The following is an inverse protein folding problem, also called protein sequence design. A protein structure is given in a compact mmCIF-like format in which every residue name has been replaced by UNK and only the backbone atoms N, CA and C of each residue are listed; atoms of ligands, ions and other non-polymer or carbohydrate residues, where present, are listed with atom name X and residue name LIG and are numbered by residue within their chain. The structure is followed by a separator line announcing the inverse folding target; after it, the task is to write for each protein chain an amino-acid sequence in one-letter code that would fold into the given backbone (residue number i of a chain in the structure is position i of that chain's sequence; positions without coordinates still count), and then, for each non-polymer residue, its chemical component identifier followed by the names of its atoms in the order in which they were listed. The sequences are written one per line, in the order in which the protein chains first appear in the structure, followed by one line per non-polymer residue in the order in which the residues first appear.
data_IF_149552552898
#
_entry.id   IF_149552552898
#
_cell.length_a   1.000
_cell.length_b   1.000
_cell.length_c   1.000
_cell.angle_alpha   90.00
_cell.angle_beta   90.00
_cell.angle_gamma   90.00
#
_symmetry.space_group_name_H-M   'P 1'
#
loop_
_entity.id
_entity.type
_entity.pdbx_description
1 polymer ?
#
# COMPACT_ATOMS: atom_id res chain seq x y z
N UNK A 1 11.12 -37.44 62.23
CA UNK A 1 10.41 -36.92 61.07
C UNK A 1 11.34 -35.79 60.88
N UNK A 2 11.80 -34.66 61.32
CA UNK A 2 12.89 -33.52 60.61
C UNK A 2 13.47 -33.91 59.81
N UNK A 3 14.44 -34.90 59.88
CA UNK A 3 15.37 -35.13 58.59
C UNK A 3 15.08 -35.42 57.53
N UNK A 4 13.71 -36.58 57.32
CA UNK A 4 13.38 -37.44 55.98
C UNK A 4 13.11 -35.95 55.54
N UNK A 5 12.37 -34.89 55.96
CA UNK A 5 11.78 -33.60 55.48
C UNK A 5 12.91 -32.74 54.74
N UNK A 6 13.85 -32.86 55.46
CA UNK A 6 14.88 -31.44 55.10
C UNK A 6 15.62 -32.80 53.29
N UNK A 7 15.98 -34.04 53.54
CA UNK A 7 16.42 -35.01 52.67
C UNK A 7 15.61 -34.59 51.10
N UNK A 8 14.31 -34.62 51.24
CA UNK A 8 13.25 -34.66 50.06
C UNK A 8 13.15 -33.01 49.91
N UNK A 9 14.04 -32.01 50.20
CA UNK A 9 13.72 -30.56 49.90
C UNK A 9 15.24 -30.28 49.03
N UNK A 10 15.98 -31.18 49.47
CA UNK A 10 17.04 -31.16 48.74
C UNK A 10 17.50 -31.69 47.48
N UNK A 11 16.31 -32.61 46.96
CA UNK A 11 16.42 -33.73 46.15
C UNK A 11 15.69 -32.73 44.93
N UNK A 12 15.02 -32.22 44.95
CA UNK A 12 13.77 -30.69 44.29
C UNK A 12 15.03 -29.80 43.26
N UNK A 13 16.15 -29.53 43.97
CA UNK A 13 17.07 -28.74 43.62
C UNK A 13 17.47 -29.07 42.01
N UNK A 14 17.85 -30.26 42.38
CA UNK A 14 19.33 -30.73 41.05
C UNK A 14 18.49 -31.54 40.19
N UNK A 15 17.00 -30.85 39.70
CA UNK A 15 16.60 -31.08 38.19
C UNK A 15 16.23 -30.18 37.24
N UNK A 16 17.26 -29.06 37.54
CA UNK A 16 16.56 -27.54 37.01
C UNK A 16 17.70 -27.80 35.40
N UNK A 17 18.22 -28.39 35.28
CA UNK A 17 19.09 -27.82 34.51
C UNK A 17 19.68 -28.40 33.24
N UNK A 18 18.50 -28.96 32.04
CA UNK A 18 18.49 -29.73 31.17
C UNK A 18 17.87 -29.24 29.92
N UNK A 19 17.06 -28.27 30.35
CA UNK A 19 16.70 -27.83 29.26
C UNK A 19 17.18 -26.19 28.67
N UNK A 20 18.03 -26.23 28.47
CA UNK A 20 18.76 -24.84 27.26
C UNK A 20 19.43 -25.75 25.62
N UNK A 21 18.83 -26.47 25.61
CA UNK A 21 19.29 -26.88 23.56
C UNK A 21 19.51 -25.08 23.19
N UNK A 22 21.06 -25.52 22.42
CA UNK A 22 20.89 -24.04 22.14
C UNK A 22 20.16 -24.04 20.10
N UNK A 23 19.46 -23.27 19.94
CA UNK A 23 18.87 -23.45 18.86
C UNK A 23 19.76 -22.71 18.28
N UNK A 24 19.95 -23.86 17.27
CA UNK A 24 20.23 -23.97 16.30
C UNK A 24 19.39 -23.22 15.09
N UNK A 25 20.17 -21.79 14.66
CA UNK A 25 19.57 -21.15 13.88
C UNK A 25 19.64 -21.75 12.93
N UNK A 26 19.22 -22.59 12.04
CA UNK A 26 19.21 -22.59 10.29
C UNK A 26 18.95 -21.77 9.51
N UNK A 27 19.76 -21.83 8.77
CA UNK A 27 20.45 -20.55 7.94
C UNK A 27 18.52 -20.25 7.39
N UNK A 28 17.99 -19.17 7.58
CA UNK A 28 17.22 -18.92 6.88
C UNK A 28 17.11 -19.08 5.50
N UNK A 29 16.32 -19.85 4.56
CA UNK A 29 16.83 -20.20 3.22
C UNK A 29 16.73 -18.41 2.40
N UNK A 30 18.09 -18.04 2.14
CA UNK A 30 17.85 -16.71 1.13
C UNK A 30 16.89 -16.58 0.44
N UNK A 31 15.96 -15.66 1.00
CA UNK A 31 14.94 -15.04 0.36
C UNK A 31 15.50 -14.89 -0.68
N UNK A 32 15.09 -15.47 -2.01
CA UNK A 32 14.94 -15.50 -3.03
C UNK A 32 15.10 -14.52 -3.98
N UNK A 33 15.60 -12.97 -4.00
CA UNK A 33 15.90 -12.19 -4.62
C UNK A 33 14.40 -11.64 -5.29
N UNK A 34 13.33 -10.77 -4.96
CA UNK A 34 12.28 -10.78 -5.52
C UNK A 34 12.57 -10.22 -6.89
N UNK A 35 11.81 -10.85 -7.86
CA UNK A 35 12.13 -10.38 -9.45
C UNK A 35 12.15 -8.57 -9.66
N UNK A 36 12.97 -8.30 -10.08
CA UNK A 36 12.76 -7.09 -10.58
C UNK A 36 12.12 -6.46 -10.79
N UNK A 37 11.46 -5.27 -10.39
CA UNK A 37 10.08 -4.31 -10.96
C UNK A 37 9.62 -4.37 -12.22
N UNK A 38 8.77 -5.56 -12.90
CA UNK A 38 8.03 -4.79 -14.50
C UNK A 38 8.31 -3.09 -14.65
N UNK A 39 9.16 -2.71 -15.46
CA UNK A 39 9.08 -1.21 -15.88
C UNK A 39 7.58 -1.44 -16.57
N UNK A 40 6.78 -0.24 -15.75
CA UNK A 40 5.25 0.03 -16.01
C UNK A 40 5.08 0.59 -17.06
N UNK A 41 3.90 -0.01 -17.61
CA UNK A 41 3.80 0.98 -18.85
C UNK A 41 3.26 2.44 -18.88
N UNK A 42 3.56 3.17 -19.56
CA UNK A 42 3.69 4.59 -19.55
C UNK A 42 2.14 5.14 -19.18
N UNK A 43 1.35 4.24 -19.60
CA UNK A 43 -0.10 4.89 -19.69
C UNK A 43 -0.74 3.38 -19.35
N UNK A 44 -1.42 3.71 -18.20
CA UNK A 44 -2.70 2.59 -17.73
C UNK A 44 -4.03 2.84 -17.76
N UNK A 45 -5.08 2.41 -17.38
CA UNK A 45 -6.24 2.69 -17.25
C UNK A 45 -6.70 2.51 -15.69
N UNK A 46 -7.03 4.20 -15.72
CA UNK A 46 -7.55 3.73 -14.15
C UNK A 46 -8.92 4.51 -13.79
N UNK A 47 -9.41 4.44 -12.31
CA UNK A 47 -10.79 5.15 -12.23
C UNK A 47 -10.50 5.90 -11.02
N UNK A 48 -10.86 7.72 -11.05
CA UNK A 48 -10.10 8.54 -10.34
C UNK A 48 -11.40 8.35 -8.77
N UNK A 49 -11.14 8.35 -7.78
CA UNK A 49 -12.45 8.17 -7.12
C UNK A 49 -12.25 9.75 -5.80
N UNK A 50 -11.40 10.43 -6.37
CA UNK A 50 -11.68 11.84 -5.76
C UNK A 50 -10.08 12.37 -5.27
N UNK A 51 -10.35 13.49 -4.87
CA UNK A 51 -9.10 13.79 -3.59
C UNK A 51 -8.00 14.76 -3.90
N UNK A 52 -8.64 15.27 -5.75
CA UNK A 52 -7.70 16.85 -5.96
C UNK A 52 -9.00 17.81 -5.90
N UNK A 53 -7.92 18.84 -5.54
CA UNK A 53 -8.81 20.23 -5.77
C UNK A 53 -9.56 20.58 -6.57
N UNK A 54 -10.82 20.73 -6.48
CA UNK A 54 -11.60 21.45 -8.25
C UNK A 54 -12.10 20.10 -8.47
N UNK A 55 -11.96 19.00 -8.24
CA UNK A 55 -12.12 17.77 -8.83
C UNK A 55 -13.30 16.58 -8.29
N UNK A 56 -14.24 16.79 -7.82
CA UNK A 56 -15.44 15.61 -6.81
C UNK A 56 -15.75 14.88 -7.00
N UNK A 57 -15.70 14.90 -8.60
CA UNK A 57 -16.10 13.37 -8.91
C UNK A 57 -15.65 12.72 -9.56
N UNK A 58 -15.74 11.06 -8.82
CA UNK A 58 -15.71 9.85 -9.97
C UNK A 58 -15.07 9.87 -11.19
N UNK A 59 -13.87 9.92 -12.21
CA UNK A 59 -14.00 9.46 -13.14
C UNK A 59 -12.98 8.26 -13.76
N UNK A 60 -13.55 8.05 -15.06
CA UNK A 60 -12.60 7.25 -15.78
C UNK A 60 -12.05 7.61 -16.56
N UNK A 61 -10.89 6.59 -16.45
CA UNK A 61 -9.59 7.57 -17.84
C UNK A 61 -8.38 6.79 -17.92
N UNK A 62 -7.56 7.38 -18.14
CA UNK A 62 -6.21 6.79 -18.11
C UNK A 62 -4.91 7.72 -17.18
N UNK A 63 -4.02 6.85 -16.25
CA UNK A 63 -3.19 7.74 -15.72
C UNK A 63 -2.10 7.53 -16.47
N UNK A 64 -1.22 8.41 -17.37
CA UNK A 64 0.08 8.52 -17.47
C UNK A 64 0.88 8.99 -17.25
N UNK A 65 2.40 8.94 -17.37
CA UNK A 65 3.67 9.58 -16.87
C UNK A 65 3.88 10.85 -18.06
N UNK A 66 3.72 11.75 -17.90
CA UNK A 66 4.27 13.01 -18.73
C UNK A 66 5.63 13.26 -18.22
N UNK A 67 6.77 12.74 -18.83
CA UNK A 67 8.34 13.28 -18.14
C UNK A 67 8.84 14.44 -18.80
N UNK A 68 7.67 15.03 -19.97
CA UNK A 68 8.36 15.91 -20.33
C UNK A 68 8.20 17.47 -19.56
N UNK A 69 6.93 16.99 -18.71
CA UNK A 69 6.54 18.07 -17.67
C UNK A 69 6.57 17.88 -16.23
N UNK A 70 7.90 16.73 -16.03
CA UNK A 70 7.44 16.00 -14.65
C UNK A 70 6.56 15.86 -13.67
N UNK A 71 5.30 15.52 -14.74
CA UNK A 71 4.09 15.32 -13.78
C UNK A 71 3.29 13.96 -14.03
N UNK A 72 2.58 13.93 -13.11
CA UNK A 72 1.59 12.37 -13.34
C UNK A 72 0.56 13.01 -13.77
N UNK A 73 -0.21 12.35 -14.87
CA UNK A 73 -1.16 12.90 -15.72
C UNK A 73 -2.67 12.21 -15.50
N UNK A 74 -3.57 12.54 -15.33
CA UNK A 74 -5.33 11.80 -15.56
C UNK A 74 -5.71 12.46 -16.75
N UNK A 75 -6.27 11.71 -17.63
CA UNK A 75 -6.97 11.94 -18.57
C UNK A 75 -8.19 11.56 -17.98
N UNK A 76 -9.50 12.05 -18.36
CA UNK A 76 -11.15 11.52 -18.18
C UNK A 76 -11.28 10.82 -19.86
N UNK A 77 -12.00 9.86 -19.84
CA UNK A 77 -12.22 9.02 -20.89
C UNK A 77 -13.47 10.28 -21.78
N UNK A 78 -14.35 10.99 -21.01
CA UNK A 78 -15.12 12.13 -21.45
C UNK A 78 -14.31 13.56 -21.46
N UNK A 79 -13.53 13.92 -22.77
CA UNK A 79 -13.02 15.43 -22.75
C UNK A 79 -14.15 16.16 -22.01
N UNK A 80 -13.37 17.84 -21.13
CA UNK A 80 -12.44 17.90 -21.56
C UNK A 80 -11.30 17.77 -20.06
N UNK A 81 -11.20 16.90 -19.06
CA UNK A 81 -11.00 16.86 -18.17
C UNK A 81 -9.70 16.00 -17.91
N UNK A 82 -8.77 16.95 -17.59
CA UNK A 82 -7.35 16.36 -17.35
C UNK A 82 -7.02 16.84 -15.74
N UNK A 83 -6.36 15.90 -14.97
CA UNK A 83 -5.89 16.31 -13.94
C UNK A 83 -4.05 15.77 -13.94
N UNK A 84 -2.88 16.82 -13.27
CA UNK A 84 -2.17 17.16 -13.32
C UNK A 84 -1.50 17.34 -12.16
N UNK A 85 -0.70 16.69 -11.84
CA UNK A 85 0.51 16.54 -10.23
C UNK A 85 1.52 16.46 -10.40
N UNK A 86 2.36 17.71 -10.50
CA UNK A 86 3.90 17.52 -10.39
C UNK A 86 4.40 16.22 -10.04
N UNK A 87 5.59 15.62 -10.26
CA UNK A 87 6.32 14.80 -8.95
C UNK A 87 6.79 15.71 -7.79
N UNK A 88 7.19 16.65 -7.98
CA UNK A 88 7.72 17.58 -7.06
C UNK A 88 6.67 17.69 -5.99
N UNK A 89 5.56 17.58 -5.96
CA UNK A 89 4.36 18.17 -5.26
C UNK A 89 4.32 16.61 -4.70
N UNK A 90 4.65 15.56 -4.85
CA UNK A 90 4.48 14.26 -4.39
C UNK A 90 4.82 14.05 -3.22
N UNK A 91 4.19 13.83 -1.97
CA UNK A 91 4.70 13.62 -0.66
C UNK A 91 5.49 12.12 -0.14
N UNK A 92 3.70 11.46 -0.69
CA UNK A 92 4.10 9.78 -0.69
C UNK A 92 3.12 9.51 -1.70
N UNK A 93 3.10 7.96 -1.16
CA UNK A 93 2.37 7.14 -2.55
C UNK A 93 2.55 5.74 -1.81
N UNK A 94 1.53 4.97 -1.74
CA UNK A 94 1.34 3.57 -1.53
C UNK A 94 0.21 2.71 -2.02
N UNK A 95 0.65 2.00 -2.28
CA UNK A 95 -0.47 0.40 -3.33
C UNK A 95 -1.70 0.14 -1.79
N UNK A 96 -3.24 0.32 -1.56
CA UNK A 96 -3.88 -0.25 -0.66
C UNK A 96 -4.91 -0.70 -1.56
N UNK A 97 -5.10 -1.93 -0.53
CA UNK A 97 -6.38 -3.22 -1.43
C UNK A 97 -7.07 -3.39 -0.12
N UNK A 98 -8.79 -3.19 -0.32
CA UNK A 98 -9.80 -3.00 0.22
C UNK A 98 -10.24 -4.32 -0.50
N UNK A 99 -11.29 -5.56 0.36
CA UNK A 99 -12.19 -5.95 -0.13
C UNK A 99 -13.20 -5.66 0.04
N UNK A 100 -14.01 -5.64 -1.07
CA UNK A 100 -15.14 -4.78 -0.92
C UNK A 100 -16.45 -6.32 -1.38
N UNK A 101 -17.63 -6.44 -1.10
CA UNK A 101 -18.57 -7.26 -1.74
C UNK A 101 -19.52 -6.17 -2.91
N UNK A 102 -19.18 -6.51 -4.18
CA UNK A 102 -19.91 -6.11 -5.34
C UNK A 102 -21.08 -5.67 -4.49
N UNK A 103 -21.76 -4.53 -5.11
CA UNK A 103 -23.68 -3.92 -4.90
C UNK A 103 -24.54 -5.14 -5.21
N UNK A 104 -24.20 -5.87 -6.32
CA UNK A 104 -25.16 -6.51 -7.20
C UNK A 104 -24.91 -8.29 -5.93
N UNK A 105 -23.71 -8.31 -5.33
CA UNK A 105 -23.45 -9.36 -4.30
C UNK A 105 -24.50 -9.14 -2.99
N UNK A 106 -24.02 -7.90 -2.63
CA UNK A 106 -24.72 -7.40 -1.51
C UNK A 106 -26.45 -7.72 -1.68
N UNK A 107 -26.91 -7.31 -2.92
CA UNK A 107 -28.20 -7.14 -2.92
C UNK A 107 -28.88 -8.69 -2.93
N UNK A 108 -28.19 -9.65 -4.16
CA UNK A 108 -28.55 -10.78 -3.65
C UNK A 108 -28.56 -11.62 -2.49
N UNK A 109 -27.70 -11.21 -1.49
CA UNK A 109 -27.73 -11.58 -0.24
C UNK A 109 -28.55 -11.05 1.24
N UNK A 110 -28.96 -10.20 0.76
CA UNK A 110 -30.39 -9.86 1.20
C UNK A 110 -31.75 -10.45 1.34
N UNK A 111 -31.61 -11.01 -0.13
CA UNK A 111 -32.74 -12.25 -0.95
C UNK A 111 -32.79 -13.55 0.39
N UNK A 112 -33.79 -13.79 1.20
CA UNK A 112 -33.81 -15.22 2.04
C UNK A 112 -34.31 -16.36 1.06
N UNK A 113 -33.11 -16.68 0.32
CA UNK A 113 -33.05 -18.06 -0.26
C UNK A 113 -31.60 -18.77 -0.52
N UNK A 114 -31.94 -20.07 -0.97
CA UNK A 114 -30.46 -20.60 -0.58
C UNK A 114 -29.66 -20.91 -1.91
N UNK A 115 -30.08 -20.26 -2.85
CA UNK A 115 -29.66 -19.89 -4.14
C UNK A 115 -28.94 -18.42 -3.52
N UNK A 116 -29.00 -17.67 -2.53
CA UNK A 116 -28.32 -16.52 -2.45
C UNK A 116 -27.03 -16.82 -1.75
N UNK A 117 -27.22 -17.24 -0.59
CA UNK A 117 -25.80 -18.54 -0.07
C UNK A 117 -24.14 -17.65 -0.23
N UNK A 118 -24.12 -18.21 -1.97
CA UNK A 118 -22.83 -18.10 -2.04
C UNK A 118 -22.32 -16.38 -2.62
N UNK A 119 -23.70 -15.66 -2.72
CA UNK A 119 -23.23 -14.21 -2.57
C UNK A 119 -22.76 -13.59 -2.27
N UNK A 120 -23.21 -14.00 -0.56
CA UNK A 120 -22.39 -13.31 0.62
C UNK A 120 -20.64 -13.57 1.02
N UNK A 121 -20.33 -14.34 0.02
CA UNK A 121 -18.81 -14.77 0.03
C UNK A 121 -18.31 -14.45 -0.83
N UNK A 122 -19.09 -13.52 -2.10
CA UNK A 122 -18.03 -12.88 -3.43
C UNK A 122 -17.66 -11.68 -2.19
N UNK A 123 -16.70 -11.63 -2.39
CA UNK A 123 -15.47 -10.58 -2.18
C UNK A 123 -14.80 -10.10 -3.00
N UNK A 124 -14.77 -8.98 -3.82
CA UNK A 124 -13.97 -8.58 -4.65
C UNK A 124 -12.59 -7.84 -3.87
N UNK A 125 -11.61 -7.86 -4.55
CA UNK A 125 -10.25 -7.21 -4.23
C UNK A 125 -10.17 -5.85 -5.20
N UNK A 126 -9.99 -4.80 -4.55
CA UNK A 126 -10.79 -3.59 -5.17
C UNK A 126 -9.08 -3.03 -4.78
N UNK A 127 -8.13 -2.26 -5.79
CA UNK A 127 -7.10 -1.71 -5.38
C UNK A 127 -6.96 -0.40 -5.89
N UNK A 128 -6.39 0.23 -5.09
CA UNK A 128 -6.12 1.48 -5.15
C UNK A 128 -4.35 2.11 -4.85
N UNK A 129 -4.00 2.88 -6.24
CA UNK A 129 -2.58 3.77 -5.69
C UNK A 129 -3.06 4.99 -5.24
N UNK A 130 -2.73 5.39 -3.95
CA UNK A 130 -3.07 6.40 -2.81
C UNK A 130 -2.12 7.22 -2.78
N UNK A 131 -2.43 8.40 -3.33
CA UNK A 131 -0.83 9.96 -3.79
C UNK A 131 -1.25 11.04 -2.31
N UNK A 132 -0.24 10.99 -1.89
CA UNK A 132 -0.60 12.54 -0.76
C UNK A 132 0.17 13.40 -1.42
N UNK A 133 -0.42 14.08 -1.71
CA UNK A 133 0.36 15.34 -2.92
C UNK A 133 0.65 16.69 -2.06
N UNK A 134 1.29 17.91 -2.05
CA UNK A 134 1.41 19.47 -1.31
C UNK A 134 2.22 20.20 -2.58
N UNK A 135 1.47 20.88 -3.09
CA UNK A 135 1.97 21.50 -3.90
C UNK A 135 2.24 23.11 -3.39
N UNK A 136 3.55 23.21 -3.35
CA UNK A 136 4.22 24.53 -2.72
C UNK A 136 3.90 25.78 -3.41
N UNK A 137 3.38 25.50 -4.17
CA UNK A 137 2.84 27.15 -5.13
C UNK A 137 1.73 27.54 -5.26
N UNK A 138 0.47 26.42 -5.15
CA UNK A 138 -1.12 26.92 -5.00
C UNK A 138 -1.27 26.50 -3.40
N UNK A 139 -0.23 25.99 -2.34
CA UNK A 139 -0.36 25.94 -1.12
C UNK A 139 -1.89 24.17 -0.57
N UNK A 140 -2.22 24.19 -1.96
CA UNK A 140 -2.75 22.72 -2.00
C UNK A 140 -2.38 21.90 -1.65
N UNK A 141 -2.85 21.06 -1.02
CA UNK A 141 -2.41 19.68 -0.43
C UNK A 141 -3.30 18.73 0.17
N UNK A 142 -3.54 17.87 -0.34
CA UNK A 142 -4.51 16.66 -0.35
C UNK A 142 -4.11 14.90 -0.68
N UNK A 143 -5.10 13.90 -0.57
CA UNK A 143 -4.96 13.00 -0.94
C UNK A 143 -5.64 12.27 -1.61
N UNK A 144 -5.11 12.01 -3.23
CA UNK A 144 -5.95 11.01 -4.45
C UNK A 144 -5.67 9.93 -4.39
N UNK A 145 -6.66 9.10 -4.57
CA UNK A 145 -6.65 7.90 -5.00
C UNK A 145 -7.66 7.35 -6.36
N UNK A 146 -6.53 6.19 -6.85
CA UNK A 146 -6.66 5.86 -8.10
C UNK A 146 -7.17 4.44 -8.08
N UNK A 147 -7.94 4.18 -8.78
CA UNK A 147 -8.54 2.32 -8.87
C UNK A 147 -8.27 1.92 -9.87
N UNK A 148 -7.26 0.81 -9.74
CA UNK A 148 -6.44 -0.14 -10.64
C UNK A 148 -6.92 -1.24 -10.49
N UNK A 149 -6.87 -2.10 -11.75
CA UNK A 149 -7.74 -3.45 -11.71
C UNK A 149 -6.43 -4.68 -11.84
N UNK A 150 -5.52 -4.54 -11.61
CA UNK A 150 -4.56 -5.13 -11.68
C UNK A 150 -3.52 -5.08 -10.54
N UNK A 151 -3.06 -6.44 -9.85
CA UNK A 151 -2.17 -5.47 -8.73
C UNK A 151 -0.90 -5.50 -9.13
N UNK A 152 -0.27 -6.57 -10.12
CA UNK A 152 0.94 -6.50 -11.06
C UNK A 152 1.30 -4.96 -11.44
N UNK A 153 0.32 -4.67 -12.10
CA UNK A 153 0.00 -2.93 -12.70
C UNK A 153 0.58 -1.92 -11.55
N UNK A 154 -0.46 -1.88 -10.52
CA UNK A 154 -0.97 -1.13 -9.64
C UNK A 154 0.76 -1.18 -8.69
N UNK A 155 1.47 -2.08 -8.34
CA UNK A 155 3.28 -2.42 -7.44
C UNK A 155 4.01 -1.62 -9.08
N UNK A 156 4.28 -2.43 -10.02
CA UNK A 156 4.85 -1.39 -11.40
C UNK A 156 4.61 0.19 -11.17
N UNK A 157 3.72 0.42 -11.31
CA UNK A 157 3.24 1.94 -11.63
C UNK A 157 3.80 2.71 -10.33
N UNK A 158 3.48 1.73 -9.15
CA UNK A 158 4.08 3.03 -7.60
C UNK A 158 5.09 2.82 -7.67
N UNK A 159 5.80 1.89 -8.10
CA UNK A 159 7.31 1.92 -8.32
C UNK A 159 7.73 3.06 -8.73
N UNK A 160 7.70 2.80 -10.20
CA UNK A 160 7.60 3.75 -11.45
C UNK A 160 7.43 5.06 -10.64
N UNK A 161 6.22 5.22 -10.07
CA UNK A 161 6.35 6.79 -10.02
C UNK A 161 7.25 7.43 -8.44
N UNK A 162 7.19 6.52 -7.40
CA UNK A 162 8.28 6.47 -6.02
C UNK A 162 9.30 6.78 -7.15
N UNK A 163 10.32 6.46 -8.47
CA UNK A 163 11.75 6.60 -9.04
C UNK A 163 11.16 7.95 -9.47
N UNK A 164 10.21 8.55 -10.51
CA UNK A 164 10.20 9.78 -10.72
C UNK A 164 10.00 10.99 -10.11
N UNK A 165 9.20 10.60 -8.30
CA UNK A 165 9.24 11.64 -7.73
C UNK A 165 10.84 12.06 -6.76
N UNK A 166 11.02 10.89 -6.74
CA UNK A 166 12.46 10.96 -5.90
C UNK A 166 12.24 10.14 -4.60
N UNK A 167 11.28 9.44 -4.38
CA UNK A 167 10.95 8.73 -3.07
C UNK A 167 11.65 7.55 -2.72
N UNK A 168 11.77 7.21 -1.30
CA UNK A 168 11.88 5.93 -0.95
C UNK A 168 10.74 5.27 -0.25
N UNK A 169 11.34 3.77 -0.17
CA UNK A 169 10.38 3.06 0.36
C UNK A 169 10.94 3.09 2.22
N UNK A 170 9.73 3.52 2.75
CA UNK A 170 9.42 3.10 4.11
C UNK A 170 8.25 1.92 4.44
N UNK A 171 8.73 0.99 5.06
CA UNK A 171 7.57 -0.03 5.59
C UNK A 171 6.85 -0.27 3.89
N UNK A 172 5.43 -0.43 3.57
CA UNK A 172 5.05 -0.35 2.49
C UNK A 172 4.53 0.83 1.52
N UNK A 173 5.01 1.83 2.23
CA UNK A 173 4.79 3.39 1.86
C UNK A 173 5.96 3.99 1.15
N UNK A 174 6.04 4.51 0.17
CA UNK A 174 7.01 5.27 -0.47
C UNK A 174 6.84 7.10 -0.38
N UNK A 175 7.73 7.66 0.25
CA UNK A 175 8.14 8.67 0.87
C UNK A 175 9.45 9.27 0.30
N UNK A 176 8.71 11.09 -0.17
CA UNK A 176 9.83 11.73 -0.62
C UNK A 176 10.79 12.15 0.71
N UNK A 177 12.01 12.29 1.01
CA UNK A 177 12.98 12.57 2.17
C UNK A 177 12.51 14.09 2.04
N UNK A 178 12.09 14.46 3.37
CA UNK A 178 12.29 16.20 3.75
C UNK A 178 13.68 16.36 3.53
N UNK A 179 14.04 17.66 2.44
CA UNK A 179 15.35 18.38 2.52
C UNK A 179 14.98 19.41 3.93
N UNK A 180 15.92 19.18 5.20
CA UNK A 180 15.92 19.83 5.93
C UNK A 180 16.85 21.13 5.42
N UNK A 181 17.22 21.66 4.52
CA UNK A 181 18.08 22.54 4.00
C UNK A 181 16.87 23.97 4.04
N UNK A 182 15.99 24.11 4.32
CA UNK A 182 15.25 25.15 4.26
C UNK A 182 15.27 25.56 5.82
N UNK A 183 15.75 25.12 7.07
CA UNK A 183 16.02 25.60 8.23
C UNK A 183 17.60 26.24 8.92
N UNK A 184 18.15 26.35 7.76
CA UNK A 184 19.41 26.84 8.56
C UNK A 184 19.66 28.44 7.62
N UNK A 185 18.77 28.98 7.97
CA UNK A 185 18.79 30.63 7.53
C UNK A 185 18.01 31.40 8.81
N UNK A 186 18.68 31.59 10.17
CA UNK A 186 17.99 32.69 11.07
C UNK A 186 18.08 33.88 10.37
#
# INVERSE_FOLDING_TARGET
MRIVFTLLLVGALLGGAFAQRPRTIDPEPAKTPAPAPRTAPTTVKAKYEGGVFGYRNTMEGTLAFDDTNNRLLFKDKKPPKEISIPYESITSAFADTHKRQPAAATVASQVPSIYSLPARFIKTKVRYLTIQYSDPDSRVSGITSFKLDNKELLESFLATLANKAGMTLRGDIYVKKRDDSSKLNP
#
